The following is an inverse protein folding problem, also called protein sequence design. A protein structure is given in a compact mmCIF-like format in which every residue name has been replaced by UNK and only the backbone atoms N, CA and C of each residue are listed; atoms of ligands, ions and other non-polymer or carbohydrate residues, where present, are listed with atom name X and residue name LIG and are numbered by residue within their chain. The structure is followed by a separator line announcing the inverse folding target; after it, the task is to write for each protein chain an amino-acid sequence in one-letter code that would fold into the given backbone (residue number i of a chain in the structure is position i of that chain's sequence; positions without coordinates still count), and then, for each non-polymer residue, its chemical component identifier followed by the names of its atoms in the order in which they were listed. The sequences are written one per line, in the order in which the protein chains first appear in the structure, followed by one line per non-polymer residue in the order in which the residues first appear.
data_IF_277438086584
#
_entry.id   IF_277438086584
#
_cell.length_a   1.000
_cell.length_b   1.000
_cell.length_c   1.000
_cell.angle_alpha   90.00
_cell.angle_beta   90.00
_cell.angle_gamma   90.00
#
_symmetry.space_group_name_H-M   'P 1'
#
loop_
_entity.id
_entity.type
_entity.pdbx_description
1 polymer ?
#
# COMPACT_ATOMS: atom_id res chain seq x y z
N UNK A 1 -39.90 -21.88 31.50
CA UNK A 1 -40.02 -21.53 30.10
C UNK A 1 -40.20 -19.92 29.66
N UNK A 2 -39.69 -18.98 30.54
CA UNK A 2 -39.14 -17.66 30.15
C UNK A 2 -37.75 -17.31 30.69
N UNK A 3 -37.02 -18.34 30.87
CA UNK A 3 -35.65 -17.76 31.41
C UNK A 3 -34.84 -18.27 30.19
N UNK A 4 -35.37 -18.94 29.59
CA UNK A 4 -33.69 -19.15 28.08
C UNK A 4 -34.13 -18.12 27.30
N UNK A 5 -35.24 -17.13 26.87
CA UNK A 5 -35.63 -16.07 25.87
C UNK A 5 -34.73 -14.87 26.06
N UNK A 6 -34.23 -14.29 27.38
CA UNK A 6 -33.01 -13.47 27.94
C UNK A 6 -31.80 -14.06 27.91
N UNK A 7 -31.14 -14.70 27.67
CA UNK A 7 -29.43 -15.80 27.31
C UNK A 7 -29.63 -15.42 25.96
N UNK A 8 -30.48 -15.29 25.05
CA UNK A 8 -30.71 -15.23 23.39
C UNK A 8 -30.12 -13.49 23.27
N UNK A 9 -30.52 -12.45 23.75
CA UNK A 9 -30.09 -11.54 23.86
C UNK A 9 -28.97 -10.72 23.92
N UNK A 10 -28.03 -11.50 24.30
CA UNK A 10 -26.91 -10.68 24.99
C UNK A 10 -25.84 -11.70 23.89
N UNK A 11 -26.11 -12.38 22.35
CA UNK A 11 -25.45 -12.43 21.63
C UNK A 11 -25.43 -11.41 20.17
N UNK A 12 -26.18 -10.39 20.64
CA UNK A 12 -26.04 -9.62 19.33
C UNK A 12 -25.73 -8.39 20.07
N UNK A 13 -24.68 -8.25 20.58
CA UNK A 13 -23.37 -7.22 21.32
C UNK A 13 -22.56 -7.03 20.58
N UNK A 14 -21.99 -8.03 20.26
CA UNK A 14 -20.58 -8.25 19.83
C UNK A 14 -20.06 -8.30 18.78
N UNK A 15 -21.15 -8.24 17.32
CA UNK A 15 -20.73 -7.76 16.15
C UNK A 15 -21.77 -6.51 15.34
N UNK A 16 -21.15 -5.29 16.06
CA UNK A 16 -21.40 -4.11 14.88
C UNK A 16 -20.11 -3.20 15.24
N UNK A 17 -19.20 -3.28 14.28
CA UNK A 17 -18.68 -2.19 14.13
C UNK A 17 -18.38 -2.53 12.11
N UNK A 18 -20.06 -2.04 12.20
CA UNK A 18 -20.36 -1.29 10.69
C UNK A 18 -20.00 0.08 10.69
N UNK A 19 -18.42 0.01 10.90
CA UNK A 19 -18.37 1.47 10.91
C UNK A 19 -18.54 1.48 8.65
N UNK A 20 -19.11 1.90 8.26
CA UNK A 20 -19.61 2.86 6.87
C UNK A 20 -18.17 3.04 6.43
N UNK A 21 -17.68 2.81 4.98
CA UNK A 21 -16.57 2.82 4.69
C UNK A 21 -15.36 3.86 5.05
N UNK A 22 -14.39 4.14 5.66
CA UNK A 22 -14.12 4.63 6.01
C UNK A 22 -13.01 5.94 4.92
N UNK A 23 -13.03 7.17 5.32
CA UNK A 23 -12.76 8.07 4.39
C UNK A 23 -11.34 7.76 4.00
N UNK A 24 -10.50 6.93 4.97
CA UNK A 24 -9.23 6.16 4.26
C UNK A 24 -9.47 4.73 3.20
N UNK A 25 -10.09 4.43 3.36
CA UNK A 25 -10.63 2.84 2.80
C UNK A 25 -11.70 3.70 1.07
N UNK A 26 -12.10 4.87 1.62
CA UNK A 26 -12.49 5.43 -0.52
C UNK A 26 -11.07 5.91 -0.75
N UNK A 27 -10.04 6.26 0.19
CA UNK A 27 -8.97 6.94 -1.05
C UNK A 27 -8.62 6.15 -1.34
N UNK A 28 -8.06 4.78 -0.79
CA UNK A 28 -7.28 3.77 -1.11
C UNK A 28 -7.90 2.84 -2.59
N UNK A 29 -9.56 2.96 -2.63
CA UNK A 29 -9.89 2.50 -3.42
C UNK A 29 -9.64 3.49 -4.62
N UNK A 30 -9.51 4.99 -4.44
CA UNK A 30 -9.12 5.67 -5.47
C UNK A 30 -7.52 5.73 -5.66
N UNK A 31 -6.68 5.16 -5.14
CA UNK A 31 -5.83 5.33 -5.58
C UNK A 31 -5.03 4.55 -6.20
N UNK A 32 -4.43 5.11 -7.45
CA UNK A 32 -4.06 4.50 -8.66
C UNK A 32 -2.35 3.77 -8.19
N UNK A 33 -2.40 2.53 -9.06
CA UNK A 33 -1.46 1.56 -8.66
C UNK A 33 -0.99 1.29 -10.31
N UNK A 34 0.51 1.09 -10.18
CA UNK A 34 0.67 1.26 -11.44
C UNK A 34 1.68 -0.13 -11.33
N UNK A 35 1.87 -0.89 -13.11
CA UNK A 35 2.18 -1.87 -13.11
C UNK A 35 3.85 -1.94 -12.91
N UNK A 36 4.96 -2.80 -12.79
CA UNK A 36 6.29 -3.06 -12.80
C UNK A 36 6.98 -2.45 -14.17
N UNK A 37 6.26 -2.41 -14.98
CA UNK A 37 6.79 -2.09 -16.42
C UNK A 37 6.85 -0.67 -16.70
N UNK A 38 5.91 0.21 -15.93
CA UNK A 38 5.92 1.47 -15.83
C UNK A 38 7.29 1.90 -15.47
N UNK A 39 7.93 1.19 -14.86
CA UNK A 39 9.18 1.65 -14.49
C UNK A 39 10.29 1.35 -15.10
N UNK A 40 10.72 1.95 -16.40
CA UNK A 40 11.73 1.19 -17.15
C UNK A 40 13.09 1.08 -16.46
N UNK A 41 13.41 2.08 -15.10
CA UNK A 41 14.78 2.24 -14.58
C UNK A 41 14.76 1.16 -13.63
N UNK A 42 14.26 -0.39 -13.55
CA UNK A 42 14.12 -1.59 -12.63
C UNK A 42 14.99 -2.11 -13.58
N UNK A 43 15.93 -3.04 -12.86
CA UNK A 43 16.33 -4.03 -13.89
C UNK A 43 16.04 -4.85 -14.00
N UNK A 44 15.54 -5.91 -15.22
CA UNK A 44 15.00 -6.91 -15.76
C UNK A 44 14.24 -7.46 -14.85
N UNK A 45 15.36 -8.36 -13.95
CA UNK A 45 15.21 -9.14 -12.74
C UNK A 45 14.14 -8.97 -11.36
N UNK A 46 14.36 -7.73 -11.07
CA UNK A 46 13.31 -7.16 -10.28
C UNK A 46 11.93 -6.96 -11.14
N UNK A 47 11.63 -6.03 -12.37
CA UNK A 47 10.59 -5.79 -12.67
C UNK A 47 9.60 -7.44 -12.89
N UNK A 48 10.84 -8.29 -13.55
CA UNK A 48 9.97 -9.85 -12.94
C UNK A 48 9.69 -10.34 -12.16
N UNK A 49 10.76 -10.34 -11.06
CA UNK A 49 10.28 -10.54 -9.66
C UNK A 49 9.00 -9.74 -9.29
N UNK A 50 8.45 -8.47 -9.47
CA UNK A 50 7.60 -7.88 -8.71
C UNK A 50 5.90 -8.56 -9.77
N UNK A 51 6.54 -8.61 -10.80
CA UNK A 51 5.33 -9.14 -11.84
C UNK A 51 4.28 -10.12 -11.45
N UNK A 52 5.80 -11.37 -11.07
CA UNK A 52 5.49 -12.83 -10.67
C UNK A 52 5.04 -12.92 -8.94
N UNK A 53 5.03 -11.73 -8.36
CA UNK A 53 4.20 -11.66 -6.98
C UNK A 53 3.02 -10.84 -7.35
N UNK A 54 2.60 -10.79 -8.65
CA UNK A 54 1.31 -9.78 -8.65
C UNK A 54 1.53 -8.12 -8.04
N UNK A 55 2.31 -7.88 -8.20
CA UNK A 55 2.88 -6.49 -7.17
C UNK A 55 2.39 -5.49 -8.05
N UNK A 56 1.40 -4.25 -7.32
CA UNK A 56 1.45 -3.00 -8.35
C UNK A 56 1.96 -1.79 -7.36
N UNK A 57 2.42 -0.45 -7.98
CA UNK A 57 2.99 0.25 -7.01
C UNK A 57 2.22 1.57 -6.93
N UNK A 58 1.70 1.70 -5.58
CA UNK A 58 0.92 2.62 -5.69
C UNK A 58 0.99 4.12 -5.71
N UNK A 59 0.42 5.00 -5.98
CA UNK A 59 0.85 6.32 -6.79
C UNK A 59 0.11 7.26 -5.22
N UNK A 60 1.13 8.33 -5.39
CA UNK A 60 -0.25 9.46 -4.84
C UNK A 60 -0.27 10.93 -6.02
N UNK A 61 -1.54 11.53 -5.34
CA UNK A 61 -1.90 11.98 -6.68
C UNK A 61 -1.66 13.53 -7.05
N UNK A 62 -0.35 13.85 -5.91
CA UNK A 62 0.69 14.82 -6.48
C UNK A 62 1.61 15.06 -7.28
N UNK A 63 2.03 13.75 -7.22
CA UNK A 63 3.46 13.65 -8.14
C UNK A 63 2.81 13.23 -9.71
N UNK A 64 3.49 13.35 -10.38
CA UNK A 64 2.58 13.27 -11.78
C UNK A 64 3.83 12.19 -12.49
N UNK A 65 4.66 12.06 -12.01
CA UNK A 65 5.60 10.80 -12.40
C UNK A 65 5.80 9.69 -11.71
N UNK A 66 5.48 8.76 -12.38
CA UNK A 66 5.88 7.24 -11.50
C UNK A 66 6.87 7.40 -10.57
N UNK A 67 6.30 7.20 -9.27
CA UNK A 67 7.72 6.75 -7.91
C UNK A 67 6.83 5.84 -7.25
N UNK A 68 7.62 5.93 -5.81
CA UNK A 68 7.57 4.63 -5.10
C UNK A 68 8.77 3.42 -5.21
N UNK A 69 9.16 4.15 -6.22
CA UNK A 69 10.36 2.96 -6.80
C UNK A 69 11.91 3.74 -6.51
N UNK A 70 12.75 3.38 -5.75
CA UNK A 70 14.37 4.10 -5.41
C UNK A 70 14.88 3.21 -5.62
N UNK A 71 16.16 3.68 -6.20
CA UNK A 71 17.35 2.99 -6.16
C UNK A 71 18.61 4.05 -5.05
N UNK A 72 19.66 2.87 -4.92
CA UNK A 72 20.78 3.78 -4.08
C UNK A 72 21.51 2.48 -3.23
N UNK A 73 22.52 3.18 -2.78
CA UNK A 73 23.74 2.49 -1.96
C UNK A 73 23.38 2.26 -0.55
N UNK A 74 22.21 0.91 -0.46
CA UNK A 74 21.82 0.83 1.03
C UNK A 74 22.89 -0.12 1.80
N UNK A 75 23.30 -1.20 0.74
CA UNK A 75 24.10 -2.24 1.82
C UNK A 75 25.38 -2.05 1.98
N UNK A 76 26.09 -1.08 1.22
CA UNK A 76 27.31 -0.98 0.64
C UNK A 76 27.49 0.17 -0.49
N UNK A 77 28.78 0.95 -0.77
CA UNK A 77 29.17 1.45 -1.70
C UNK A 77 29.56 1.34 -3.23
N UNK A 78 29.57 -0.60 -3.26
CA UNK A 78 29.95 -0.84 -4.26
C UNK A 78 28.79 -1.23 -5.31
N UNK A 79 27.68 -1.64 -5.06
CA UNK A 79 26.35 -1.81 -5.34
C UNK A 79 25.09 -0.57 -5.67
N UNK A 80 24.30 -1.22 -6.79
CA UNK A 80 23.01 -0.59 -6.98
C UNK A 80 22.06 -0.86 -6.05
N UNK A 81 21.08 -0.51 -5.19
CA UNK A 81 20.50 -1.56 -4.35
C UNK A 81 18.83 -0.96 -5.00
N UNK A 82 17.96 -1.43 -4.76
CA UNK A 82 16.52 -1.04 -5.23
C UNK A 82 15.32 -1.12 -4.17
N UNK A 83 14.27 -0.19 -3.78
CA UNK A 83 13.44 -0.38 -2.70
C UNK A 83 12.15 0.17 -3.42
N UNK A 84 11.08 -0.94 -3.34
CA UNK A 84 9.57 -0.56 -4.00
C UNK A 84 8.81 -0.97 -2.93
N UNK A 85 7.87 0.33 -3.22
CA UNK A 85 6.29 0.14 -2.31
C UNK A 85 5.65 -1.02 -3.17
N UNK A 86 5.11 -2.19 -2.26
CA UNK A 86 5.04 -3.09 -3.34
C UNK A 86 3.38 -3.61 -2.56
N UNK A 87 2.47 -3.34 -3.05
CA UNK A 87 0.81 -3.40 -2.74
C UNK A 87 0.64 -4.28 -3.44
N UNK A 88 -0.25 -5.84 -2.52
CA UNK A 88 -0.92 -6.79 -3.24
C UNK A 88 -2.10 -7.06 -2.47
N UNK A 89 -3.11 -6.95 -3.67
CA UNK A 89 -4.55 -7.10 -2.99
C UNK A 89 -4.60 -5.51 -1.47
N UNK A 90 -4.23 -4.21 -2.22
CA UNK A 90 -4.40 -3.15 -0.80
C UNK A 90 -3.39 -3.44 0.26
N UNK A 91 -2.47 -4.40 0.17
CA UNK A 91 -1.63 -4.59 1.53
C UNK A 91 -0.12 -4.16 0.83
N UNK A 92 -0.07 -3.26 1.25
CA UNK A 92 1.90 -2.94 0.81
C UNK A 92 2.69 -3.43 1.83
N UNK A 93 3.87 -3.85 1.33
CA UNK A 93 5.42 -4.34 1.87
C UNK A 93 6.45 -3.13 1.33
N UNK A 94 7.06 -3.05 1.80
CA UNK A 94 8.63 -2.72 0.96
C UNK A 94 9.34 -3.67 0.75
N UNK A 95 9.63 -4.10 -0.70
CA UNK A 95 10.75 -4.93 -1.05
C UNK A 95 11.86 -4.20 -1.11
N UNK A 96 13.24 -4.82 -0.61
CA UNK A 96 14.89 -4.57 -1.05
C UNK A 96 15.28 -5.33 -1.52
N UNK A 97 15.77 -4.99 -3.23
CA UNK A 97 16.77 -6.02 -3.37
C UNK A 97 18.20 -5.44 -3.68
N UNK A 98 18.74 -5.90 -3.64
CA UNK A 98 20.08 -5.77 -3.39
C UNK A 98 20.81 -6.18 -4.92
N UNK A 99 21.56 -5.38 -5.44
CA UNK A 99 22.70 -5.23 -6.20
C UNK A 99 21.59 -5.70 -7.76
N UNK A 100 20.45 -5.50 -7.65
CA UNK A 100 19.36 -5.16 -8.46
C UNK A 100 19.12 -6.66 -8.68
N UNK A 101 19.61 -7.75 -7.93
CA UNK A 101 18.79 -9.20 -7.79
C UNK A 101 17.73 -9.55 -7.32
N UNK A 102 17.05 -10.31 -8.02
CA UNK A 102 15.66 -11.05 -7.19
C UNK A 102 15.64 -11.96 -6.29
N UNK A 103 17.14 -12.12 -5.51
CA UNK A 103 17.67 -13.30 -4.56
C UNK A 103 17.80 -12.49 -3.44
N UNK A 104 17.51 -13.08 -2.34
CA UNK A 104 17.56 -12.62 -0.68
C UNK A 104 16.73 -11.46 -1.26
N UNK A 105 15.40 -11.34 -1.82
CA UNK A 105 14.70 -9.94 -0.90
C UNK A 105 14.14 -9.74 0.18
N UNK A 106 14.90 -8.53 0.77
CA UNK A 106 13.96 -8.47 1.99
C UNK A 106 12.66 -7.71 1.93
N UNK A 107 11.38 -8.04 2.90
CA UNK A 107 9.65 -7.64 2.96
C UNK A 107 9.99 -6.66 4.02
N UNK A 108 9.76 -5.65 4.26
CA UNK A 108 9.57 -4.92 5.29
C UNK A 108 8.17 -4.22 5.42
N UNK A 109 7.79 -3.75 6.68
CA UNK A 109 6.49 -3.10 7.36
C UNK A 109 4.81 -3.56 6.65
N UNK A 110 4.69 -4.62 6.03
CA UNK A 110 3.96 -5.35 5.45
C UNK A 110 2.91 -5.06 6.41
N UNK A 111 1.60 -3.55 5.72
CA UNK A 111 0.19 -3.56 6.29
C UNK A 111 -0.63 -2.84 5.62
N UNK A 112 -2.01 -2.98 5.37
CA UNK A 112 -3.28 -2.33 4.61
C UNK A 112 -2.99 -1.04 3.97
N UNK A 113 -2.67 -0.88 2.75
CA UNK A 113 -2.75 0.66 2.53
C UNK A 113 -3.51 2.49 3.25
N UNK A 114 -4.59 1.11 3.22
CA UNK A 114 -5.67 2.38 3.72
C UNK A 114 -4.95 2.46 5.75
N UNK A 115 -4.09 2.23 5.95
CA UNK A 115 -3.65 2.54 7.04
C UNK A 115 -2.38 3.25 7.43
N UNK A 116 -1.54 3.37 6.00
CA UNK A 116 -0.78 4.42 6.17
C UNK A 116 -0.71 5.92 5.57
N UNK A 117 -2.12 5.89 4.98
CA UNK A 117 -2.57 7.02 3.81
C UNK A 117 -2.42 8.14 4.84
N UNK A 118 -1.90 9.24 4.50
CA UNK A 118 -1.75 10.58 4.83
C UNK A 118 -2.16 12.08 3.90
N UNK A 119 -3.62 12.39 4.82
CA UNK A 119 -3.64 13.56 4.15
C UNK A 119 -2.80 14.51 4.02
N UNK A 120 -2.50 15.46 2.40
CA UNK A 120 -2.11 16.64 2.38
C UNK A 120 -2.69 17.80 2.84
N UNK A 121 -2.17 19.14 2.93
CA UNK A 121 -2.82 20.74 3.03
C UNK A 121 -3.22 21.12 2.14
N UNK A 122 -3.20 20.66 0.77
CA UNK A 122 -3.66 21.04 -0.21
C UNK A 122 -5.52 21.39 -0.24
N UNK A 123 -5.90 22.22 -0.17
CA UNK A 123 -7.14 23.01 -0.56
C UNK A 123 -7.54 21.92 -1.59
N UNK A 124 -8.45 21.24 -1.96
CA UNK A 124 -9.90 20.81 -3.83
C UNK A 124 -10.58 21.63 -2.85
N UNK A 125 -11.45 22.12 -3.69
CA UNK A 125 -12.73 22.53 -3.54
C UNK A 125 -13.61 21.88 -2.54
N UNK A 126 -14.62 22.01 -1.89
CA UNK A 126 -15.56 21.53 -0.45
C UNK A 126 -16.30 20.66 -1.32
N UNK A 127 -15.97 19.50 -1.40
CA UNK A 127 -17.13 18.07 -1.30
C UNK A 127 -16.33 17.14 -1.67
N UNK A 128 -16.34 16.23 -0.42
CA UNK A 128 -15.81 14.74 -0.44
C UNK A 128 -14.33 14.17 -0.78
N UNK A 129 -13.63 14.41 -0.21
CA UNK A 129 -12.25 13.51 0.67
C UNK A 129 -11.19 14.76 0.15
N UNK A 130 -10.49 14.87 0.98
CA UNK A 130 -8.93 15.34 1.10
C UNK A 130 -8.18 14.08 0.54
N UNK A 131 -8.15 14.18 -0.56
CA UNK A 131 -7.73 13.26 -2.05
C UNK A 131 -5.61 13.74 -2.39
N UNK A 132 -5.62 13.46 -1.48
CA UNK A 132 -4.22 13.04 -1.36
C UNK A 132 -3.75 12.23 -0.66
N UNK A 133 -3.23 11.32 -0.83
CA UNK A 133 -2.81 10.09 -0.37
C UNK A 133 -1.47 9.73 -0.48
N UNK A 134 -0.47 10.15 0.20
CA UNK A 134 0.79 9.66 0.30
C UNK A 134 1.06 7.89 0.90
N UNK A 135 1.13 7.03 0.72
CA UNK A 135 1.62 5.91 1.06
C UNK A 135 3.04 5.90 1.29
N UNK A 136 3.16 6.26 3.04
CA UNK A 136 4.15 6.44 3.58
C UNK A 136 4.42 5.06 3.82
N UNK A 137 5.39 4.48 3.52
CA UNK A 137 6.01 2.95 4.17
C UNK A 137 6.76 3.27 5.46
#
# INVERSE_FOLDING_TARGET
MLVVLAILACLSGCLNSERGTSVWDRADRKTTRLEPDRFPELPPAVASELTRRGCTIPQTFVQQKPHNVISGRFRNRAQLDWAVLCSVNRVSSILVFWAGSARDVVELAKRPDAGDLQATEEKVDEGDVPLVVELIA
#
